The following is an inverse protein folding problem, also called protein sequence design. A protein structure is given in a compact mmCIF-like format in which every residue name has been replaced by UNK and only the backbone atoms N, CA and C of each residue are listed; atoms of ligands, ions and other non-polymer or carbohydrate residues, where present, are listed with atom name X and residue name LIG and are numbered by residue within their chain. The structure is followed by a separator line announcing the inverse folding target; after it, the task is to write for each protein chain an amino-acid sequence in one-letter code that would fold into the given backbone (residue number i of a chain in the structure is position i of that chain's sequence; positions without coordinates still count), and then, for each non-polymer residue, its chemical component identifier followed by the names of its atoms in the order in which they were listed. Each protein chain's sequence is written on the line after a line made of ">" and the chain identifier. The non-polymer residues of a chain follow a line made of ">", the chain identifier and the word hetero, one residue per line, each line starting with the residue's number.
data_IF_663815318408
#
_entry.id   IF_663815318408
#
_cell.length_a   1.000
_cell.length_b   1.000
_cell.length_c   1.000
_cell.angle_alpha   90.00
_cell.angle_beta   90.00
_cell.angle_gamma   90.00
#
_symmetry.space_group_name_H-M   'P 1'
#
loop_
_entity.id
_entity.type
_entity.pdbx_description
1 polymer ?
#
# COMPACT_ATOMS: atom_id res chain seq x y z
N UNK A 1 31.97 24.24 41.95
CA UNK A 1 30.77 24.04 42.21
C UNK A 1 30.38 23.69 40.34
N UNK A 2 30.31 22.48 40.11
CA UNK A 2 29.51 21.98 38.51
C UNK A 2 27.84 21.98 39.17
N UNK A 3 27.20 22.63 38.94
CA UNK A 3 25.81 22.69 38.62
C UNK A 3 25.53 22.10 36.93
N UNK A 4 25.55 20.88 37.17
CA UNK A 4 25.19 19.62 35.86
C UNK A 4 24.09 19.98 35.25
N UNK A 5 24.44 20.63 33.92
CA UNK A 5 23.39 20.68 32.90
C UNK A 5 22.29 19.57 32.68
N UNK A 6 21.42 19.23 33.90
CA UNK A 6 20.49 18.29 33.38
C UNK A 6 19.53 19.12 32.55
N UNK A 7 20.01 19.75 31.45
CA UNK A 7 18.82 19.56 30.30
C UNK A 7 18.11 18.36 29.77
N UNK A 8 17.05 18.43 30.57
CA UNK A 8 15.86 17.59 29.66
C UNK A 8 16.18 16.89 28.61
N UNK A 9 16.78 15.46 29.18
CA UNK A 9 17.03 14.53 27.57
C UNK A 9 14.89 13.77 28.02
N UNK A 10 14.30 14.67 27.33
CA UNK A 10 13.10 14.47 26.90
C UNK A 10 12.99 13.27 25.91
N UNK A 11 12.60 12.30 26.44
CA UNK A 11 12.39 11.12 25.57
C UNK A 11 11.95 11.56 24.69
N UNK A 12 12.30 11.85 23.09
CA UNK A 12 10.97 12.56 22.06
C UNK A 12 9.96 11.29 22.14
N UNK A 13 9.20 11.88 22.43
CA UNK A 13 7.85 11.47 22.46
C UNK A 13 7.28 10.63 21.15
N UNK A 14 7.45 9.37 20.88
CA UNK A 14 7.24 8.54 19.80
C UNK A 14 5.66 8.34 19.17
N UNK A 15 5.29 9.00 18.22
CA UNK A 15 4.24 9.32 17.41
C UNK A 15 3.44 8.09 17.18
N UNK A 16 2.30 8.01 18.37
CA UNK A 16 1.57 6.95 18.56
C UNK A 16 1.04 6.47 17.14
N UNK A 17 0.80 7.22 15.86
CA UNK A 17 -0.04 6.92 14.46
C UNK A 17 0.74 7.82 13.87
N UNK A 18 0.65 7.29 12.56
CA UNK A 18 1.92 7.70 11.57
C UNK A 18 0.63 7.97 10.59
N UNK A 19 -0.07 8.94 9.80
CA UNK A 19 -1.19 9.15 8.72
C UNK A 19 0.01 8.87 7.82
N UNK A 20 -0.39 7.65 6.61
CA UNK A 20 0.35 7.46 5.15
C UNK A 20 -0.31 8.50 3.98
N UNK A 21 -1.85 7.77 3.88
CA UNK A 21 -2.96 8.76 3.52
C UNK A 21 -3.92 8.94 4.12
N UNK A 22 -4.09 10.28 3.76
CA UNK A 22 -5.85 10.87 4.32
C UNK A 22 -6.52 11.08 2.95
N UNK A 23 -7.30 10.69 2.83
CA UNK A 23 -8.39 11.21 1.43
C UNK A 23 -9.42 11.87 1.62
N UNK A 24 -9.49 12.11 3.04
CA UNK A 24 -10.17 13.55 3.36
C UNK A 24 -9.67 15.24 2.51
N UNK A 25 -8.62 14.88 2.37
CA UNK A 25 -7.23 15.98 1.71
C UNK A 25 -7.38 15.50 0.37
N UNK A 26 -7.79 16.47 -1.05
CA UNK A 26 -7.29 16.18 -1.95
C UNK A 26 -6.42 16.09 -2.02
N UNK A 27 -5.13 17.02 -1.78
CA UNK A 27 -3.65 16.80 -1.76
C UNK A 27 -3.30 15.64 -1.57
N UNK A 28 -3.70 14.22 -1.18
CA UNK A 28 -3.59 13.05 -1.65
C UNK A 28 -3.52 12.31 -2.37
N UNK A 29 -4.44 12.51 -3.58
CA UNK A 29 -5.10 12.05 -4.34
C UNK A 29 -3.77 11.81 -6.03
N UNK A 30 -3.14 13.77 -6.07
CA UNK A 30 -2.14 13.38 -7.00
C UNK A 30 -0.84 12.13 -6.65
N UNK A 31 -0.71 11.98 -5.14
CA UNK A 31 0.38 11.22 -4.74
C UNK A 31 0.32 8.78 -5.19
N UNK A 32 -1.40 8.98 -6.02
CA UNK A 32 -1.66 7.93 -6.44
C UNK A 32 -1.69 7.58 -7.91
N UNK A 33 -1.31 6.26 -8.33
CA UNK A 33 -0.99 5.63 -9.48
C UNK A 33 -1.76 4.79 -9.56
N UNK A 34 -3.21 4.79 -10.49
CA UNK A 34 -3.63 3.33 -10.89
C UNK A 34 -2.82 3.04 -11.85
N UNK A 35 -3.12 1.19 -12.15
CA UNK A 35 -2.92 -0.03 -13.35
C UNK A 35 -3.78 -1.07 -12.88
N UNK A 36 -3.64 -1.53 -13.99
CA UNK A 36 -4.27 -2.70 -14.47
C UNK A 36 -3.63 -3.98 -15.71
N UNK A 37 -3.94 -4.96 -15.83
CA UNK A 37 -3.70 -5.49 -16.60
C UNK A 37 -3.52 -5.29 -18.18
N UNK A 38 -4.23 -3.94 -18.44
CA UNK A 38 -4.28 -3.28 -19.53
C UNK A 38 -3.07 -3.06 -20.09
N UNK A 39 -1.92 -2.82 -19.23
CA UNK A 39 -0.74 -2.01 -19.30
C UNK A 39 0.19 -3.36 -20.01
N UNK A 40 -0.03 -4.84 -19.82
CA UNK A 40 0.17 -5.92 -21.24
C UNK A 40 -0.89 -5.98 -21.45
N UNK A 41 -1.78 -5.40 -22.45
CA UNK A 41 -2.75 -5.54 -23.42
C UNK A 41 -4.08 -6.55 -22.65
N UNK A 42 -4.22 -6.02 -21.47
CA UNK A 42 -5.54 -6.75 -21.38
C UNK A 42 -6.86 -5.85 -20.87
N UNK A 43 -7.90 -5.75 -20.73
CA UNK A 43 -9.40 -4.98 -20.60
C UNK A 43 -9.64 -4.90 -19.38
N UNK A 44 -8.65 -4.86 -18.46
CA UNK A 44 -9.88 -4.35 -17.17
C UNK A 44 -8.77 -2.77 -17.19
N UNK A 45 -9.97 -2.47 -16.11
CA UNK A 45 -9.92 -0.71 -16.15
C UNK A 45 -9.90 -0.26 -14.26
N UNK A 46 -9.14 0.77 -13.95
CA UNK A 46 -8.86 0.55 -12.33
C UNK A 46 -8.97 2.53 -12.55
N UNK A 47 -9.49 2.72 -11.56
CA UNK A 47 -9.79 4.17 -11.44
C UNK A 47 -10.01 4.59 -9.87
N UNK A 48 -9.07 5.49 -8.99
CA UNK A 48 -9.32 5.74 -8.12
C UNK A 48 -9.41 7.53 -7.88
N UNK A 49 -10.29 7.99 -7.62
CA UNK A 49 -10.90 8.97 -7.40
C UNK A 49 -11.85 9.58 -6.49
N UNK A 50 -11.77 10.90 -6.08
CA UNK A 50 -12.43 11.49 -5.32
C UNK A 50 -13.77 11.34 -4.85
N UNK A 51 -14.70 11.38 -3.65
CA UNK A 51 -15.21 10.46 -3.57
C UNK A 51 -16.67 10.85 -2.49
N UNK A 52 -17.92 11.35 -2.33
CA UNK A 52 -17.96 11.24 -1.13
C UNK A 52 -19.32 9.97 -0.91
N UNK A 53 -19.12 9.43 -0.14
CA UNK A 53 -20.07 8.73 0.17
C UNK A 53 -21.15 8.93 0.92
N UNK A 54 -22.70 8.63 0.93
CA UNK A 54 -23.50 9.13 1.32
C UNK A 54 -23.90 8.37 2.53
N UNK A 55 -23.16 7.64 3.16
CA UNK A 55 -23.09 7.13 4.88
C UNK A 55 -21.77 8.29 5.50
N UNK A 56 -20.78 9.31 4.33
CA UNK A 56 -19.93 10.18 5.74
C UNK A 56 -19.94 11.48 4.82
N UNK A 57 -20.05 12.15 5.83
CA UNK A 57 -19.47 13.96 5.48
C UNK A 57 -17.71 14.05 5.22
N UNK A 58 -17.33 13.17 5.38
CA UNK A 58 -15.73 13.57 4.53
C UNK A 58 -15.69 12.62 3.09
N UNK A 59 -14.19 13.94 2.26
CA UNK A 59 -14.29 13.08 1.63
C UNK A 59 -13.69 11.86 1.57
N UNK A 60 -13.91 10.86 0.79
CA UNK A 60 -12.96 9.49 1.06
C UNK A 60 -12.65 8.96 -1.00
N UNK A 61 -11.52 8.50 -0.90
CA UNK A 61 -11.05 7.94 -2.10
C UNK A 61 -11.64 6.57 -2.63
N UNK A 62 -12.20 6.84 -3.99
CA UNK A 62 -13.18 5.67 -4.27
C UNK A 62 -12.33 4.80 -5.14
N UNK A 63 -11.96 3.57 -5.34
CA UNK A 63 -11.27 2.80 -5.59
C UNK A 63 -12.08 1.88 -6.70
N UNK A 64 -12.16 2.09 -7.86
CA UNK A 64 -13.40 1.61 -9.04
C UNK A 64 -13.00 1.13 -10.21
N UNK A 65 -13.24 -0.45 -11.02
CA UNK A 65 -12.96 -0.12 -12.51
C UNK A 65 -13.92 -1.82 -12.90
N UNK A 66 -13.99 -2.06 -14.12
CA UNK A 66 -13.95 -3.46 -14.48
C UNK A 66 -12.99 -4.36 -14.45
N UNK A 67 -12.75 -5.99 -13.91
CA UNK A 67 -11.89 -6.51 -14.45
C UNK A 67 -12.19 -7.61 -14.95
N UNK A 68 -11.43 -7.79 -16.46
CA UNK A 68 -11.60 -8.73 -17.17
C UNK A 68 -10.48 -10.21 -17.12
N UNK A 69 -10.68 -11.18 -17.47
CA UNK A 69 -10.13 -12.37 -17.12
C UNK A 69 -9.61 -13.03 -18.87
N UNK A 70 -10.37 -12.39 -19.39
CA UNK A 70 -9.96 -12.82 -20.71
C UNK A 70 -8.36 -11.95 -21.14
N UNK A 71 -7.64 -13.47 -21.72
CA UNK A 71 -6.12 -12.91 -22.06
C UNK A 71 -6.23 -12.24 -23.27
N UNK A 72 -5.41 -11.28 -23.36
CA UNK A 72 -4.95 -10.46 -24.61
C UNK A 72 -4.47 -11.40 -25.96
N UNK A 73 -5.27 -11.31 -26.57
CA UNK A 73 -4.75 -12.05 -27.97
C UNK A 73 -3.46 -11.32 -28.26
N UNK A 74 -3.24 -9.95 -28.57
CA UNK A 74 -2.13 -9.25 -28.83
C UNK A 74 -0.22 -9.61 -28.50
N UNK A 75 -0.66 -10.47 -26.86
CA UNK A 75 0.10 -10.72 -25.97
C UNK A 75 0.27 -12.12 -25.65
N UNK A 76 0.52 -13.00 -26.01
CA UNK A 76 0.62 -14.55 -25.88
C UNK A 76 1.47 -14.95 -24.39
N UNK A 77 2.44 -14.21 -24.22
CA UNK A 77 3.61 -14.34 -23.02
C UNK A 77 2.33 -14.23 -21.88
N UNK A 78 1.45 -12.98 -21.85
CA UNK A 78 0.50 -13.12 -20.91
C UNK A 78 -0.41 -14.19 -20.39
N UNK A 79 0.18 -14.79 -19.39
CA UNK A 79 -0.80 -15.84 -18.47
C UNK A 79 -1.47 -15.56 -17.70
N UNK A 80 -1.90 -15.08 -17.45
CA UNK A 80 -3.26 -14.35 -16.36
C UNK A 80 -3.65 -12.77 -16.82
N UNK A 81 -4.72 -12.52 -16.37
CA UNK A 81 -5.50 -11.28 -16.50
C UNK A 81 -6.94 -11.05 -15.47
N UNK A 82 -7.58 -10.17 -15.42
CA UNK A 82 -8.18 -9.91 -14.31
C UNK A 82 -7.65 -8.96 -12.87
N UNK A 83 -6.59 -8.44 -13.21
CA UNK A 83 -6.11 -7.68 -12.07
C UNK A 83 -6.37 -6.61 -12.47
N UNK A 84 -6.13 -5.26 -11.34
CA UNK A 84 -6.09 -3.80 -10.85
C UNK A 84 -5.86 -3.63 -9.87
N UNK A 85 -5.02 -2.68 -9.73
CA UNK A 85 -4.42 -2.05 -8.48
C UNK A 85 -4.52 -0.25 -8.18
N UNK A 86 -3.83 0.26 -7.69
CA UNK A 86 -3.41 1.34 -6.93
C UNK A 86 -2.22 0.78 -6.27
N UNK A 87 -1.58 1.79 -6.59
CA UNK A 87 0.14 2.32 -5.35
C UNK A 87 0.26 3.93 -4.90
N UNK A 88 0.95 4.23 -3.77
CA UNK A 88 1.60 5.64 -4.09
C UNK A 88 3.07 5.65 -5.17
N UNK A 89 2.87 7.01 -5.67
CA UNK A 89 4.23 7.27 -6.62
C UNK A 89 5.31 7.05 -5.70
N UNK A 90 6.43 6.78 -6.17
CA UNK A 90 7.69 6.66 -6.00
C UNK A 90 7.93 8.24 -5.28
N UNK A 91 9.15 8.03 -4.91
CA UNK A 91 9.39 9.51 -3.96
C UNK A 91 10.27 10.03 -4.98
N UNK A 92 11.28 9.05 -5.70
CA UNK A 92 11.73 9.51 -6.55
C UNK A 92 11.70 8.91 -7.74
N UNK A 93 11.19 9.49 -9.27
CA UNK A 93 10.88 9.02 -10.15
C UNK A 93 11.46 8.79 -10.83
N UNK A 94 12.86 9.02 -10.78
CA UNK A 94 13.81 8.27 -11.76
C UNK A 94 13.91 6.82 -11.89
N UNK A 95 13.24 6.12 -12.19
CA UNK A 95 13.56 4.71 -12.37
C UNK A 95 14.91 3.72 -12.03
N UNK A 96 16.22 4.64 -12.26
CA UNK A 96 17.12 4.34 -12.35
C UNK A 96 18.09 4.72 -10.43
N UNK A 97 16.66 4.89 -9.69
CA UNK A 97 17.10 5.10 -8.16
C UNK A 97 17.61 3.93 -7.83
N UNK A 98 18.27 3.75 -7.70
CA UNK A 98 18.48 2.28 -6.96
C UNK A 98 18.55 2.23 -5.35
N UNK A 99 18.27 1.10 -4.44
CA UNK A 99 18.59 1.50 -3.10
C UNK A 99 19.95 1.73 -2.75
N UNK A 100 19.99 2.78 -1.53
CA UNK A 100 21.38 3.04 -1.33
C UNK A 100 21.23 2.51 0.10
N UNK A 101 22.46 1.70 0.60
CA UNK A 101 23.14 1.03 1.72
C UNK A 101 23.22 1.70 3.11
N UNK A 102 23.37 3.00 2.65
CA UNK A 102 23.28 4.23 3.52
C UNK A 102 22.64 5.31 3.26
N UNK A 103 21.67 6.04 3.89
CA UNK A 103 21.25 7.23 3.88
C UNK A 103 21.79 8.02 4.78
N UNK A 104 22.64 9.32 4.06
CA UNK A 104 23.61 10.48 4.76
C UNK A 104 22.53 11.77 5.34
N UNK A 105 21.43 11.51 4.36
CA UNK A 105 20.04 12.58 5.15
C UNK A 105 18.67 11.54 4.09
N UNK A 106 17.45 12.36 4.67
CA UNK A 106 16.32 11.79 4.90
C UNK A 106 15.90 12.17 3.01
N UNK A 107 16.67 12.77 3.09
CA UNK A 107 16.58 13.53 1.40
C UNK A 107 16.44 12.89 0.43
N UNK A 108 17.45 11.80 0.92
CA UNK A 108 18.47 10.78 -0.51
C UNK A 108 17.41 9.27 -0.15
N UNK A 109 16.18 9.43 1.00
CA UNK A 109 15.64 7.71 0.82
C UNK A 109 14.67 7.81 0.06
N UNK A 110 14.37 6.87 -0.71
CA UNK A 110 13.17 6.93 -1.77
C UNK A 110 12.42 5.96 -0.92
N UNK A 111 12.14 5.65 0.31
CA UNK A 111 10.64 5.61 1.00
C UNK A 111 10.54 7.17 1.62
N UNK A 112 9.35 7.30 1.37
CA UNK A 112 8.30 8.05 1.91
C UNK A 112 8.33 7.84 3.57
N UNK A 113 8.22 6.85 4.18
CA UNK A 113 8.05 6.53 5.63
C UNK A 113 8.75 5.78 6.03
N UNK A 114 9.28 5.95 7.44
CA UNK A 114 9.99 4.97 8.86
C UNK A 114 8.75 4.08 9.65
N UNK A 115 8.91 3.14 9.29
CA UNK A 115 7.49 2.14 9.84
C UNK A 115 8.48 1.31 10.96
N UNK A 116 9.52 1.74 11.43
CA UNK A 116 10.03 1.20 12.61
C UNK A 116 9.23 1.23 13.83
N UNK A 117 8.90 2.45 14.84
CA UNK A 117 8.36 2.76 15.80
C UNK A 117 6.62 2.17 15.57
N UNK A 118 6.41 1.45 14.45
CA UNK A 118 4.86 1.08 14.44
C UNK A 118 4.50 -0.34 14.22
N UNK A 119 3.65 -1.00 14.95
CA UNK A 119 3.27 -2.31 14.96
C UNK A 119 2.19 -2.89 14.18
N UNK A 120 1.46 -2.19 13.15
CA UNK A 120 -0.16 -2.41 12.83
C UNK A 120 -0.11 -1.60 11.96
N UNK A 121 -0.57 -1.82 10.60
CA UNK A 121 -1.32 -0.90 9.76
C UNK A 121 -3.06 -0.94 10.38
N UNK A 122 -3.21 0.64 10.21
CA UNK A 122 -4.64 0.77 10.28
C UNK A 122 -5.32 1.05 8.75
N UNK A 123 -6.13 0.62 8.18
CA UNK A 123 -7.18 0.89 7.22
C UNK A 123 -8.62 1.28 7.66
N UNK A 124 -9.14 2.52 7.00
CA UNK A 124 -10.55 2.42 7.20
C UNK A 124 -11.51 2.00 5.90
N UNK A 125 -12.09 1.43 5.74
CA UNK A 125 -12.15 1.05 4.30
C UNK A 125 -14.20 0.62 4.50
N UNK A 126 -14.47 0.77 2.60
CA UNK A 126 -15.81 0.32 2.67
C UNK A 126 -15.52 -0.47 1.24
N UNK A 127 -16.07 -1.96 1.55
CA UNK A 127 -15.88 -2.70 0.53
C UNK A 127 -17.40 -3.29 -0.55
N UNK A 128 -17.37 -2.11 -1.57
CA UNK A 128 -18.74 -2.55 -2.27
C UNK A 128 -18.94 -3.59 -3.52
N UNK A 129 -18.28 -4.80 -2.87
CA UNK A 129 -17.58 -5.67 -4.05
C UNK A 129 -17.62 -6.84 -3.18
N UNK A 130 -18.20 -7.70 -2.39
CA UNK A 130 -18.30 -8.36 -1.11
C UNK A 130 -17.18 -9.93 -1.99
N UNK A 131 -17.87 -10.22 -2.92
CA UNK A 131 -17.07 -11.81 -3.71
C UNK A 131 -15.69 -11.25 -4.04
N UNK A 132 -15.36 -9.78 -4.10
CA UNK A 132 -14.07 -9.89 -4.31
C UNK A 132 -12.90 -9.79 -3.52
N UNK A 133 -11.61 -10.01 -3.79
CA UNK A 133 -10.34 -10.25 -2.83
C UNK A 133 -9.32 -8.84 -3.43
N UNK A 134 -9.06 -8.59 -2.11
CA UNK A 134 -7.83 -7.55 -2.51
C UNK A 134 -7.05 -7.75 -1.47
N UNK A 135 -5.33 -7.46 -1.97
CA UNK A 135 -4.15 -7.61 -1.36
C UNK A 135 -3.48 -6.41 -0.80
N UNK A 136 -3.25 -6.28 0.24
CA UNK A 136 -2.87 -4.73 0.53
C UNK A 136 -0.80 -5.39 0.00
N UNK A 137 -0.02 -4.78 0.02
CA UNK A 137 1.69 -4.68 -0.43
C UNK A 137 2.23 -3.82 0.24
N UNK A 138 3.07 -4.12 0.52
CA UNK A 138 4.19 -2.86 1.02
C UNK A 138 5.35 -3.56 0.50
N UNK A 139 5.99 -2.30 -0.10
CA UNK A 139 7.01 -2.71 -1.16
C UNK A 139 8.28 -1.95 -0.70
N UNK A 140 9.08 -2.90 0.47
CA UNK A 140 10.47 -2.12 0.91
C UNK A 140 11.55 -1.53 0.06
N UNK A 141 12.71 -0.49 0.63
CA UNK A 141 13.54 -0.30 0.10
C UNK A 141 14.97 -1.41 0.27
N UNK A 142 14.83 -2.64 -0.51
CA UNK A 142 15.67 -3.78 -0.48
C UNK A 142 16.22 -3.58 -1.80
N UNK A 143 17.25 -4.66 -1.87
CA UNK A 143 18.09 -4.53 -3.00
C UNK A 143 17.38 -5.06 -4.31
N UNK A 144 16.52 -5.95 -3.70
CA UNK A 144 15.38 -6.74 -4.63
C UNK A 144 14.38 -5.80 -4.78
N UNK A 145 13.80 -5.10 -6.04
CA UNK A 145 12.53 -4.17 -6.39
C UNK A 145 11.90 -4.70 -6.20
N UNK A 146 11.61 -6.26 -6.87
CA UNK A 146 10.49 -7.01 -7.05
C UNK A 146 9.64 -7.98 -5.65
N UNK A 147 10.12 -7.36 -4.43
CA UNK A 147 9.94 -8.07 -3.77
C UNK A 147 8.91 -7.60 -2.54
N UNK A 148 8.13 -7.91 -2.70
CA UNK A 148 6.92 -7.03 -2.23
C UNK A 148 6.23 -7.98 -0.97
N UNK A 149 5.87 -7.42 0.40
CA UNK A 149 5.35 -8.44 1.36
C UNK A 149 3.67 -7.86 0.95
N UNK A 150 3.21 -9.22 0.89
CA UNK A 150 1.92 -9.04 0.74
C UNK A 150 1.11 -9.82 2.32
N UNK A 151 -0.36 -9.01 2.45
CA UNK A 151 -1.10 -9.51 3.05
C UNK A 151 -2.55 -9.44 2.70
N UNK A 152 -3.54 -10.72 2.74
CA UNK A 152 -4.85 -10.82 1.89
C UNK A 152 -5.69 -9.68 3.11
N UNK A 153 -6.66 -8.82 2.14
CA UNK A 153 -7.96 -8.06 3.19
C UNK A 153 -9.16 -8.72 3.36
N UNK A 154 -8.99 -9.11 4.26
CA UNK A 154 -10.45 -9.53 5.07
C UNK A 154 -11.36 -8.54 4.79
N UNK A 155 -13.13 -8.35 4.87
CA UNK A 155 -13.70 -7.45 5.06
C UNK A 155 -14.72 -8.30 5.79
N UNK A 156 -15.83 -8.13 6.49
CA UNK A 156 -17.01 -8.67 6.91
C UNK A 156 -18.14 -8.57 6.21
N UNK A 157 -18.21 -8.42 5.04
CA UNK A 157 -19.54 -8.19 4.22
C UNK A 157 -19.79 -9.57 3.48
N UNK A 158 -19.28 -10.34 3.95
CA UNK A 158 -20.51 -11.74 3.34
C UNK A 158 -21.41 -12.21 3.85
N UNK A 159 -21.65 -11.55 5.34
CA UNK A 159 -23.54 -11.95 6.20
C UNK A 159 -24.03 -10.50 6.53
N UNK A 160 -23.18 -9.42 5.96
CA UNK A 160 -23.96 -8.51 6.21
C UNK A 160 -24.89 -7.61 4.91
N UNK A 161 -26.22 -7.41 4.90
CA UNK A 161 -27.14 -6.77 3.44
C UNK A 161 -27.07 -5.50 2.91
N UNK A 162 -26.02 -4.53 3.61
CA UNK A 162 -25.43 -3.41 3.00
C UNK A 162 -24.00 -3.03 3.23
N UNK A 163 -22.99 -2.46 2.37
CA UNK A 163 -21.80 -2.20 2.89
C UNK A 163 -21.49 -1.08 4.10
N UNK A 164 -20.77 -1.52 4.93
CA UNK A 164 -20.86 -0.78 6.21
C UNK A 164 -19.08 -0.63 6.38
N UNK A 165 -18.70 0.75 7.19
CA UNK A 165 -17.25 0.88 6.98
C UNK A 165 -16.76 0.11 8.16
N UNK A 166 -16.09 -0.09 7.79
CA UNK A 166 -14.95 -1.31 8.60
C UNK A 166 -13.24 -0.59 9.16
N UNK A 167 -12.78 -0.67 10.05
CA UNK A 167 -11.63 -0.40 10.85
C UNK A 167 -11.10 -1.63 10.76
N UNK A 168 -9.98 -1.63 9.61
CA UNK A 168 -9.19 -3.17 9.66
C UNK A 168 -7.64 -2.66 9.86
N UNK A 169 -7.18 -4.00 11.16
CA UNK A 169 -6.12 -3.48 11.63
C UNK A 169 -5.20 -5.03 11.01
N UNK A 170 -3.71 -4.65 10.90
CA UNK A 170 -3.30 -5.46 10.32
C UNK A 170 -1.77 -5.52 10.70
N UNK A 171 -1.18 -6.59 11.68
CA UNK A 171 0.18 -6.65 11.97
C UNK A 171 1.34 -6.53 11.22
N UNK A 172 2.05 -5.83 10.85
CA UNK A 172 2.95 -5.65 10.08
C UNK A 172 3.66 -7.08 9.71
N UNK A 173 3.59 -7.77 10.84
CA UNK A 173 4.54 -9.30 11.28
C UNK A 173 3.59 -10.41 10.11
N UNK A 174 2.15 -10.22 9.76
CA UNK A 174 1.76 -10.75 9.39
C UNK A 174 1.84 -10.77 7.80
N UNK A 175 2.42 -9.74 7.05
CA UNK A 175 2.85 -10.18 5.75
C UNK A 175 3.50 -10.81 5.59
N UNK A 176 3.44 -11.47 4.45
CA UNK A 176 4.37 -12.62 3.62
C UNK A 176 5.04 -12.16 2.31
N UNK A 177 5.92 -12.03 2.32
CA UNK A 177 7.01 -11.75 1.14
C UNK A 177 7.00 -13.14 -0.09
N UNK A 178 6.45 -12.19 -1.07
CA UNK A 178 5.89 -13.55 -2.36
C UNK A 178 7.47 -13.46 -2.86
N UNK A 179 8.44 -12.80 -3.02
CA UNK A 179 9.53 -13.85 -3.72
C UNK A 179 10.40 -14.62 -2.87
N UNK A 180 9.78 -15.69 -2.22
CA UNK A 180 10.44 -16.61 -1.01
C UNK A 180 11.09 -17.40 -2.38
N UNK A 181 12.24 -17.17 -3.15
CA UNK A 181 12.90 -17.94 -3.31
C UNK A 181 13.41 -19.09 -2.72
N UNK A 182 12.77 -20.49 -2.85
CA UNK A 182 13.20 -21.51 -2.35
C UNK A 182 14.36 -21.62 -2.62
N UNK A 183 14.93 -21.63 -1.23
CA UNK A 183 16.24 -21.97 -1.37
C UNK A 183 16.28 -23.30 -0.55
N UNK A 184 15.95 -24.51 -0.77
CA UNK A 184 16.25 -25.34 -0.14
C UNK A 184 17.78 -25.70 -0.70
N UNK A 185 18.66 -25.24 0.02
CA UNK A 185 19.95 -26.08 0.80
C UNK A 185 19.69 -27.56 1.07
N UNK A 186 19.75 -28.33 0.26
CA UNK A 186 19.69 -29.87 0.46
C UNK A 186 21.04 -29.95 1.48
N UNK A 187 20.75 -30.98 2.65
CA UNK A 187 21.79 -31.53 3.40
C UNK A 187 22.22 -32.75 2.49
#
# INVERSE_FOLDING_TARGET
>A
MFKLLKKHLAYAERPSRLSILDFKKPESFPRIQTTSDATLGGYSTAYFEPYRASTESNLVAHFHGNLNQTLPASNPKVRSSGWAMFKTKNRIQDPNAQFKPFYIFKSQANFWWDWSPFEVLHLKVLNLTPNRKFMVNIQTDTMSRTDLYQHRLFTNNQEQKSPVWENIFINLNEFVLTNRRHRTSAI
#
